data_IF_439391945927
#
_entry.id   IF_439391945927
#
_cell.length_a   1.000
_cell.length_b   1.000
_cell.length_c   1.000
_cell.angle_alpha   90.00
_cell.angle_beta   90.00
_cell.angle_gamma   90.00
#
_symmetry.space_group_name_H-M   'P 1'
#
loop_
_entity.id
_entity.type
_entity.pdbx_description
1 polymer ?
#
# COMPACT_ATOMS: atom_id res chain seq x y z
N UNK A 1 22.11 -60.62 -6.23
CA UNK A 1 20.52 -60.17 -6.59
C UNK A 1 20.00 -59.85 -5.60
N UNK A 2 20.41 -59.67 -4.14
CA UNK A 2 19.84 -58.99 -3.16
C UNK A 2 20.09 -57.88 -2.58
N UNK A 3 21.57 -57.53 -2.77
CA UNK A 3 22.40 -55.96 -2.83
C UNK A 3 21.63 -54.88 -3.88
N UNK A 4 21.62 -55.01 -5.24
CA UNK A 4 20.63 -54.65 -5.66
C UNK A 4 19.32 -54.11 -5.57
N UNK A 5 18.72 -55.08 -5.04
CA UNK A 5 17.42 -54.97 -4.86
C UNK A 5 17.14 -53.79 -3.56
N UNK A 6 18.06 -54.06 -2.31
CA UNK A 6 18.41 -53.16 -1.30
C UNK A 6 18.78 -51.77 -1.84
N UNK A 7 19.23 -51.53 -2.58
CA UNK A 7 20.17 -50.02 -3.40
C UNK A 7 19.07 -49.36 -4.35
N UNK A 8 18.77 -50.25 -5.02
CA UNK A 8 17.24 -49.31 -5.64
C UNK A 8 16.74 -49.35 -5.04
N UNK A 9 15.70 -49.40 -3.48
CA UNK A 9 14.82 -49.42 -2.38
C UNK A 9 15.18 -48.02 -2.12
N UNK A 10 16.32 -48.04 -1.73
CA UNK A 10 17.07 -46.66 -0.91
C UNK A 10 16.81 -45.36 -2.19
N UNK A 11 17.36 -45.77 -3.22
CA UNK A 11 17.19 -44.88 -4.11
C UNK A 11 15.43 -44.07 -4.33
N UNK A 12 14.91 -45.05 -4.54
CA UNK A 12 13.57 -44.64 -4.69
C UNK A 12 12.83 -43.93 -3.58
N UNK A 13 13.48 -44.53 -2.14
CA UNK A 13 13.03 -43.64 -1.28
C UNK A 13 13.51 -42.59 -0.62
N UNK A 14 14.72 -42.24 -1.23
CA UNK A 14 15.55 -41.39 -1.13
C UNK A 14 15.25 -40.13 -2.39
N UNK A 15 14.58 -40.56 -3.10
CA UNK A 15 13.54 -39.74 -4.35
C UNK A 15 12.26 -39.10 -3.99
N UNK A 16 11.45 -40.09 -3.53
CA UNK A 16 9.97 -39.88 -2.91
C UNK A 16 10.55 -38.68 -1.52
N UNK A 17 11.27 -39.46 -0.59
CA UNK A 17 11.17 -38.05 0.24
C UNK A 17 11.84 -36.33 -0.27
N UNK A 18 12.73 -36.60 -1.04
CA UNK A 18 13.28 -35.63 -1.63
C UNK A 18 12.06 -34.67 -2.69
N UNK A 19 11.10 -35.36 -3.47
CA UNK A 19 10.13 -34.25 -3.99
C UNK A 19 8.75 -34.41 -3.81
N UNK A 20 8.81 -34.87 -2.29
CA UNK A 20 7.70 -34.91 -1.23
C UNK A 20 8.26 -33.57 -0.06
N UNK A 21 9.39 -33.64 -0.02
CA UNK A 21 10.20 -32.42 0.79
C UNK A 21 9.69 -31.30 0.16
N UNK A 22 9.97 -31.31 -1.88
CA UNK A 22 10.14 -30.23 -2.62
C UNK A 22 8.93 -29.42 -2.63
N UNK A 23 7.45 -30.05 -2.92
CA UNK A 23 5.79 -30.54 -2.79
C UNK A 23 5.58 -29.59 -1.51
N UNK A 24 6.42 -29.91 -0.12
CA UNK A 24 5.57 -29.39 0.51
C UNK A 24 5.98 -28.08 1.25
N UNK A 25 7.32 -27.91 0.88
CA UNK A 25 7.87 -26.38 0.85
C UNK A 25 6.98 -25.75 -0.41
N UNK A 26 6.74 -25.34 -1.35
CA UNK A 26 5.94 -24.96 -1.62
C UNK A 26 4.56 -24.73 -1.64
N UNK A 27 3.94 -25.70 -1.08
CA UNK A 27 2.78 -25.55 -0.41
C UNK A 27 3.11 -24.78 1.06
N UNK A 28 3.92 -24.97 1.69
CA UNK A 28 4.04 -23.75 2.83
C UNK A 28 4.45 -22.51 2.45
N UNK A 29 5.03 -22.14 1.38
CA UNK A 29 5.30 -20.96 0.69
C UNK A 29 3.27 -20.57 0.13
N UNK A 30 2.64 -21.19 -0.70
CA UNK A 30 1.55 -20.68 -0.61
C UNK A 30 0.46 -20.61 0.20
N UNK A 31 0.74 -21.27 1.34
CA UNK A 31 -0.08 -20.97 2.48
C UNK A 31 0.35 -20.39 3.72
N UNK A 32 1.75 -19.68 3.43
CA UNK A 32 2.05 -18.51 4.10
C UNK A 32 0.99 -17.18 3.80
N UNK A 33 -0.46 -17.05 4.94
CA UNK A 33 -1.00 -15.90 4.81
C UNK A 33 -0.56 -14.44 4.57
N UNK A 34 -0.72 -13.92 4.11
CA UNK A 34 -0.02 -12.91 3.85
C UNK A 34 -0.15 -11.74 4.78
N UNK A 35 0.92 -11.90 5.81
CA UNK A 35 1.24 -11.07 7.03
C UNK A 35 0.60 -9.37 6.72
N UNK A 36 -0.31 -9.13 7.09
CA UNK A 36 -1.15 -8.11 7.19
C UNK A 36 -0.24 -6.88 8.30
N UNK A 37 0.82 -6.45 7.71
CA UNK A 37 1.70 -5.33 8.82
C UNK A 37 0.73 -4.67 9.89
N UNK A 38 0.84 -4.79 10.96
CA UNK A 38 -0.05 -4.00 11.68
C UNK A 38 -0.01 -2.46 11.62
N UNK A 39 1.91 -2.46 11.61
CA UNK A 39 1.83 -0.66 11.49
C UNK A 39 3.04 -0.69 10.23
N UNK A 40 2.70 0.44 9.58
CA UNK A 40 3.68 0.34 8.63
C UNK A 40 4.51 1.94 8.83
N UNK A 41 5.60 2.05 8.99
CA UNK A 41 6.23 3.37 9.28
C UNK A 41 6.92 4.08 8.11
N UNK A 42 6.63 5.11 7.72
CA UNK A 42 7.26 5.15 6.66
C UNK A 42 7.20 7.09 6.13
N UNK A 43 8.32 7.62 5.61
CA UNK A 43 8.27 9.11 5.26
C UNK A 43 6.93 9.40 4.09
N UNK A 44 6.62 8.39 3.29
CA UNK A 44 5.70 9.10 2.53
C UNK A 44 5.11 7.67 1.68
N UNK A 45 3.89 7.52 1.33
CA UNK A 45 3.36 6.78 0.66
C UNK A 45 2.86 7.41 -0.68
N UNK A 46 3.00 6.63 -1.73
CA UNK A 46 2.75 7.01 -2.79
C UNK A 46 1.67 6.12 -3.90
N UNK A 47 0.63 6.16 -4.05
CA UNK A 47 -0.05 5.35 -5.17
C UNK A 47 0.23 5.55 -6.51
N UNK A 48 0.57 4.70 -7.53
CA UNK A 48 0.69 5.12 -8.82
C UNK A 48 -0.05 4.49 -9.60
N UNK A 49 -0.75 4.64 -11.12
CA UNK A 49 -2.03 3.89 -11.56
C UNK A 49 -0.68 3.29 -12.84
N UNK A 50 -1.12 2.37 -13.55
CA UNK A 50 -0.43 1.09 -14.61
C UNK A 50 0.10 1.87 -15.23
N UNK A 51 0.19 3.18 -15.48
CA UNK A 51 0.94 3.98 -16.49
C UNK A 51 1.80 5.03 -15.75
N UNK A 52 2.04 4.67 -14.69
CA UNK A 52 2.95 5.27 -13.75
C UNK A 52 2.32 6.76 -13.67
N UNK A 53 1.49 7.37 -13.16
CA UNK A 53 0.90 8.51 -13.02
C UNK A 53 0.67 8.44 -11.41
N UNK A 54 1.26 9.24 -11.25
CA UNK A 54 0.94 9.90 -8.94
C UNK A 54 -1.06 9.86 -9.42
N UNK A 55 -1.01 9.11 -8.39
CA UNK A 55 -3.00 8.76 -7.92
C UNK A 55 -2.97 9.32 -6.47
N UNK A 56 -2.26 8.85 -5.42
CA UNK A 56 -1.68 9.64 -4.14
C UNK A 56 -0.98 9.60 -3.50
N UNK A 57 -0.83 10.85 -2.34
CA UNK A 57 0.26 10.98 -1.52
C UNK A 57 0.11 11.13 -0.59
N UNK A 58 0.33 10.44 0.72
CA UNK A 58 0.79 10.67 2.07
C UNK A 58 1.64 10.87 2.38
N UNK A 59 2.00 11.96 2.70
CA UNK A 59 3.28 12.76 3.42
C UNK A 59 3.58 13.68 3.76
N UNK A 60 4.32 14.23 4.00
CA UNK A 60 5.04 15.85 4.51
C UNK A 60 5.56 16.57 3.27
N UNK A 61 4.82 16.77 2.17
CA UNK A 61 5.44 17.93 0.77
C UNK A 61 5.57 19.07 1.38
N UNK A 62 4.83 19.52 2.22
CA UNK A 62 5.25 21.14 2.82
C UNK A 62 5.69 21.52 3.29
N UNK A 63 5.71 20.39 4.51
CA UNK A 63 6.13 20.14 6.34
C UNK A 63 4.99 20.06 7.05
N UNK A 64 4.30 20.27 6.30
CA UNK A 64 3.14 19.47 7.03
C UNK A 64 2.72 18.30 6.69
N UNK A 65 1.65 17.43 7.85
CA UNK A 65 1.08 15.75 7.25
C UNK A 65 0.20 16.44 6.15
N UNK A 66 -0.20 15.46 5.06
CA UNK A 66 -0.79 15.97 4.18
C UNK A 66 -1.51 14.51 3.26
N UNK A 67 -2.88 14.55 3.16
CA UNK A 67 -3.07 13.30 1.60
C UNK A 67 -3.39 14.37 0.73
N UNK A 68 -3.00 13.85 -0.77
CA UNK A 68 -3.09 13.75 -1.78
C UNK A 68 -4.21 13.28 -2.68
N UNK A 69 -5.10 13.31 -3.29
CA UNK A 69 -5.80 12.56 -4.21
C UNK A 69 -6.05 13.38 -5.55
N UNK A 70 -5.25 12.98 -7.20
CA UNK A 70 -4.80 13.41 -7.71
C UNK A 70 -5.35 12.41 -9.30
N UNK A 71 -6.24 13.61 -9.85
CA UNK A 71 -7.12 13.26 -11.48
C UNK A 71 -5.65 13.19 -12.41
N UNK A 72 -6.42 12.23 -13.65
CA UNK A 72 -5.26 11.88 -14.55
C UNK A 72 -4.73 12.49 -15.39
N UNK A 73 -4.89 14.04 -14.99
CA UNK A 73 -3.89 15.09 -15.55
C UNK A 73 -2.48 14.86 -14.81
N UNK A 74 -2.47 14.64 -12.97
CA UNK A 74 -1.86 14.94 -12.14
C UNK A 74 -2.61 15.97 -11.65
N UNK A 75 -3.54 16.51 -11.67
CA UNK A 75 -4.07 17.62 -10.63
C UNK A 75 -4.64 16.95 -9.26
N UNK A 76 -4.35 17.90 -8.05
CA UNK A 76 -5.01 17.34 -6.84
C UNK A 76 -6.55 17.73 -6.86
N UNK A 77 -7.57 17.31 -7.07
CA UNK A 77 -8.85 16.57 -6.91
C UNK A 77 -9.41 17.32 -5.67
N UNK A 78 -8.91 16.29 -4.46
CA UNK A 78 -9.32 16.38 -2.85
C UNK A 78 -7.74 16.53 -2.07
N UNK A 79 -8.12 16.98 -0.96
CA UNK A 79 -6.97 16.93 -0.09
C UNK A 79 -7.38 16.88 1.47
N UNK A 80 -6.85 16.51 2.56
CA UNK A 80 -6.92 16.75 3.66
C UNK A 80 -5.23 16.98 4.51
N UNK A 81 -5.27 17.97 4.98
CA UNK A 81 -3.85 18.57 5.45
C UNK A 81 -3.81 19.10 7.03
N UNK A 82 -3.05 19.50 7.53
CA UNK A 82 -2.45 20.12 8.72
C UNK A 82 -2.53 22.17 7.88
N UNK A 83 -2.74 23.15 7.91
CA UNK A 83 -2.20 24.11 7.80
C UNK A 83 -0.60 24.07 8.80
N UNK A 84 -0.41 25.56 8.77
CA UNK A 84 1.30 25.96 9.70
C UNK A 84 0.69 25.86 11.15
N UNK A 85 -0.83 26.46 11.52
CA UNK A 85 -1.36 26.50 12.84
C UNK A 85 -1.53 25.39 13.40
N UNK A 86 -1.79 23.78 12.30
CA UNK A 86 -2.05 22.42 12.94
C UNK A 86 -3.41 22.70 12.74
N UNK A 87 -4.02 23.83 12.37
CA UNK A 87 -5.38 23.09 11.83
C UNK A 87 -5.90 22.30 10.94
N UNK A 88 -6.90 21.17 10.84
CA UNK A 88 -7.08 20.45 10.05
C UNK A 88 -8.27 21.27 9.06
N UNK A 89 -7.57 21.00 7.69
CA UNK A 89 -8.24 21.79 6.45
C UNK A 89 -8.23 20.33 5.59
N UNK A 90 -9.66 20.70 4.40
CA UNK A 90 -10.18 19.65 3.62
C UNK A 90 -10.80 20.12 2.83
N UNK A 91 -10.28 19.94 1.46
CA UNK A 91 -11.03 20.43 0.29
C UNK A 91 -11.48 19.85 -0.92
N UNK A 92 -12.68 20.14 -1.63
CA UNK A 92 -12.39 18.67 -2.86
C UNK A 92 -12.35 19.92 -3.91
N UNK A 93 -11.97 19.89 -5.49
CA UNK A 93 -12.26 20.84 -6.43
C UNK A 93 -12.83 19.78 -7.43
N UNK A 94 -13.57 20.72 -8.02
CA UNK A 94 -14.11 19.57 -9.53
C UNK A 94 -13.09 19.55 -10.70
N UNK A 95 -13.55 18.83 -11.76
CA UNK A 95 -12.78 18.86 -12.87
C UNK A 95 -12.21 20.48 -14.14
N UNK A 96 -13.43 21.32 -13.68
CA UNK A 96 -13.29 22.51 -14.09
C UNK A 96 -11.86 23.62 -13.10
N UNK A 97 -10.99 23.14 -12.10
CA UNK A 97 -10.89 23.99 -10.78
C UNK A 97 -11.45 24.61 -10.25
N UNK A 98 -12.79 24.70 -9.72
CA UNK A 98 -13.41 24.78 -8.82
C UNK A 98 -13.33 24.53 -7.55
N UNK A 99 -13.58 24.92 -6.23
CA UNK A 99 -13.61 24.53 -5.36
C UNK A 99 -15.38 24.12 -4.74
N UNK A 100 -15.84 22.27 -5.13
CA UNK A 100 -17.03 21.78 -4.16
C UNK A 100 -17.06 22.52 -2.83
N UNK A 101 -16.44 21.78 -2.37
CA UNK A 101 -16.43 21.94 -0.72
C UNK A 101 -15.36 21.66 0.26
N UNK A 102 -15.75 22.80 1.12
CA UNK A 102 -14.05 22.92 2.40
C UNK A 102 -14.61 22.70 3.57
N UNK A 103 -13.38 22.01 4.29
CA UNK A 103 -13.58 21.97 5.72
C UNK A 103 -12.20 22.80 6.59
N UNK A 104 -12.55 23.66 7.38
CA UNK A 104 -13.64 24.27 7.75
C UNK A 104 -14.24 25.21 6.55
N UNK A 105 -15.28 25.48 6.20
CA UNK A 105 -15.75 26.31 5.09
C UNK A 105 -14.86 27.80 5.35
N UNK A 106 -14.26 27.98 3.98
CA UNK A 106 -13.50 29.70 3.80
C UNK A 106 -14.48 30.75 4.14
N UNK A 107 -15.22 31.01 4.10
CA UNK A 107 -16.26 31.99 4.66
C UNK A 107 -16.71 31.71 5.97
N UNK A 108 -16.61 30.43 7.24
CA UNK A 108 -16.81 29.93 8.31
C UNK A 108 -16.90 31.42 9.55
N UNK A 109 -17.58 31.64 9.98
CA UNK A 109 -17.15 32.89 11.05
C UNK A 109 -16.04 32.47 11.98
N UNK A 110 -15.24 33.22 11.95
CA UNK A 110 -13.77 32.98 13.15
C UNK A 110 -14.41 33.12 14.41
N UNK A 111 -14.55 31.88 15.18
CA UNK A 111 -14.92 31.92 16.44
C UNK A 111 -14.35 33.35 17.22
N UNK A 112 -15.27 34.17 17.66
CA UNK A 112 -15.25 35.27 18.43
C UNK A 112 -14.52 34.64 19.98
N UNK A 113 -13.25 35.53 20.15
CA UNK A 113 -12.87 35.64 21.56
C UNK A 113 -13.44 35.32 22.71
#
# INVERSE_FOLDING_TARGET
MRVYQTLILIAIVALFGFLSGVALMEAREAQRRPRIAESVDARRFRLFDQEGNLRAELGMPFGEPALFLYDAKGKPRAWILLDREGNARMMFVDGNDQTQWTAPPINAPQPQP
#
